data_IF_482961420686
#
_entry.id   IF_482961420686
#
_cell.length_a   1.000
_cell.length_b   1.000
_cell.length_c   1.000
_cell.angle_alpha   90.00
_cell.angle_beta   90.00
_cell.angle_gamma   90.00
#
_symmetry.space_group_name_H-M   'P 1'
#
loop_
_entity.id
_entity.type
_entity.pdbx_description
1 polymer ?
#
# COMPACT_ATOMS: atom_id res chain seq x y z
N UNK A 1 3.58 -6.07 -7.08
CA UNK A 1 2.42 -4.60 -6.57
C UNK A 1 1.36 -4.78 -6.08
N UNK A 2 1.12 -4.64 -4.93
CA UNK A 2 -0.39 -4.92 -4.23
C UNK A 2 -1.02 -3.58 -4.18
N UNK A 3 -2.67 -3.68 -4.25
CA UNK A 3 -3.26 -3.18 -4.41
C UNK A 3 -4.62 -3.26 -3.43
N UNK A 4 -4.65 -2.60 -2.13
CA UNK A 4 -5.98 -2.39 -0.93
C UNK A 4 -7.19 -1.79 -2.04
N UNK A 5 -8.44 -2.56 -1.29
CA UNK A 5 -9.38 -1.38 -2.06
C UNK A 5 -10.54 -1.62 -0.39
N UNK A 6 -11.16 0.12 -0.29
CA UNK A 6 -11.84 -0.06 0.49
C UNK A 6 -13.03 1.37 0.38
N UNK A 7 -13.62 1.49 1.33
CA UNK A 7 -14.76 2.77 1.19
C UNK A 7 -14.24 3.53 1.94
N UNK A 8 -13.96 4.80 2.04
CA UNK A 8 -13.75 6.09 2.35
C UNK A 8 -15.04 7.17 2.18
N UNK A 9 -15.26 7.52 3.17
CA UNK A 9 -16.63 9.11 3.22
C UNK A 9 -15.43 10.18 4.01
N UNK A 10 -15.09 11.12 2.52
CA UNK A 10 -15.07 12.34 3.09
C UNK A 10 -15.63 13.39 3.11
N UNK A 11 -16.17 14.10 4.08
CA UNK A 11 -17.22 15.10 4.06
C UNK A 11 -18.86 14.65 4.14
N UNK A 12 -19.03 14.81 2.73
CA UNK A 12 -20.34 14.28 2.58
C UNK A 12 -20.44 12.90 0.97
N UNK A 13 -19.16 12.63 0.75
CA UNK A 13 -18.88 12.03 -0.66
C UNK A 13 -17.93 10.86 -0.63
N UNK A 14 -18.98 9.52 -0.87
CA UNK A 14 -18.53 8.33 -0.70
C UNK A 14 -17.85 7.69 -1.73
N UNK A 15 -16.04 7.45 -1.24
CA UNK A 15 -15.24 7.12 -2.20
C UNK A 15 -14.87 5.60 -2.14
N UNK A 16 -14.49 5.06 -3.41
CA UNK A 16 -13.82 3.95 -3.08
C UNK A 16 -12.30 3.90 -3.57
N UNK A 17 -11.66 3.88 -2.71
CA UNK A 17 -10.48 3.91 -2.48
C UNK A 17 -9.78 2.92 -2.83
N UNK A 18 -8.50 2.93 -3.44
CA UNK A 18 -7.73 2.30 -4.02
C UNK A 18 -6.19 2.70 -3.33
N UNK A 19 -5.76 1.59 -2.54
CA UNK A 19 -4.03 1.99 -2.29
C UNK A 19 -3.23 1.21 -2.63
N UNK A 20 -2.07 1.78 -3.26
CA UNK A 20 -1.72 0.94 -4.12
C UNK A 20 0.25 1.21 -3.37
N UNK A 21 0.51 0.02 -3.58
CA UNK A 21 2.08 -0.05 -2.46
C UNK A 21 3.15 -0.14 -3.44
N UNK A 22 4.23 1.21 -4.10
CA UNK A 22 5.14 -0.10 -5.21
C UNK A 22 6.06 -0.15 -4.41
N UNK A 23 6.32 -1.58 -4.06
CA UNK A 23 7.13 -1.93 -2.83
C UNK A 23 8.28 -2.35 -3.62
N UNK A 24 9.76 -2.47 -3.39
CA UNK A 24 10.91 -2.87 -3.47
C UNK A 24 10.77 -4.08 -2.45
N UNK A 25 11.33 -5.16 -2.57
CA UNK A 25 11.51 -6.06 -1.62
C UNK A 25 11.85 -7.48 -1.85
N UNK A 26 12.09 -8.56 -0.52
CA UNK A 26 12.56 -9.72 -1.03
C UNK A 26 11.76 -10.55 -0.57
N UNK A 27 11.61 -12.14 -0.90
CA UNK A 27 10.73 -12.76 -1.00
C UNK A 27 10.67 -13.80 -0.63
N UNK A 28 11.05 -15.06 0.50
CA UNK A 28 11.80 -16.30 0.75
C UNK A 28 10.39 -17.08 0.16
N UNK A 29 10.74 -18.52 -0.56
CA UNK A 29 9.36 -19.40 -0.52
C UNK A 29 10.13 -20.47 0.53
N UNK A 30 9.10 -20.81 1.58
CA UNK A 30 9.46 -21.82 2.70
C UNK A 30 9.19 -23.23 2.41
N UNK A 31 9.51 -24.31 1.86
CA UNK A 31 8.93 -24.91 1.40
C UNK A 31 8.37 -25.77 0.09
N UNK A 32 7.81 -24.68 -0.59
CA UNK A 32 7.01 -24.79 -1.23
C UNK A 32 5.27 -24.26 -1.06
N UNK A 33 4.79 -24.02 0.19
CA UNK A 33 3.87 -24.36 0.70
C UNK A 33 3.66 -22.80 1.88
N UNK A 34 4.66 -22.32 2.22
CA UNK A 34 4.46 -21.28 2.60
C UNK A 34 5.46 -20.02 2.37
N UNK A 35 5.16 -18.67 1.63
CA UNK A 35 6.15 -17.61 1.10
C UNK A 35 5.93 -16.27 2.39
N UNK A 36 7.26 -16.23 2.76
CA UNK A 36 7.62 -14.63 3.47
C UNK A 36 8.12 -13.66 2.66
N UNK A 37 7.73 -12.58 2.77
CA UNK A 37 7.92 -11.23 1.96
C UNK A 37 8.06 -10.20 3.00
N UNK A 38 9.38 -9.13 2.67
CA UNK A 38 9.37 -7.96 3.62
C UNK A 38 9.34 -7.23 2.32
N UNK A 39 8.77 -6.12 2.09
CA UNK A 39 9.32 -4.53 1.05
C UNK A 39 9.08 -3.23 1.48
N UNK A 40 9.38 -2.58 1.20
CA UNK A 40 9.24 -0.90 1.60
C UNK A 40 9.27 -0.21 -0.47
N UNK A 41 8.05 0.77 0.11
CA UNK A 41 7.94 1.75 -0.98
C UNK A 41 6.48 2.76 -0.69
N UNK A 42 6.75 3.79 -1.55
CA UNK A 42 5.80 4.78 -1.17
C UNK A 42 4.28 4.64 -1.68
N UNK A 43 3.60 4.70 -0.17
CA UNK A 43 2.28 4.44 -0.19
C UNK A 43 1.42 5.68 -1.28
N UNK A 44 0.45 5.30 -2.29
CA UNK A 44 -0.11 6.17 -3.20
C UNK A 44 -1.80 5.73 -2.62
N UNK A 45 -2.49 6.80 -2.97
CA UNK A 45 -4.21 6.90 -2.51
C UNK A 45 -4.38 7.61 -4.07
N UNK A 46 -5.42 6.58 -4.58
CA UNK A 46 -6.40 6.91 -5.67
C UNK A 46 -7.85 6.54 -5.59
N UNK A 47 -8.52 7.66 -5.09
CA UNK A 47 -10.17 7.84 -4.83
C UNK A 47 -10.70 8.19 -6.23
N UNK A 48 -11.77 6.78 -6.19
CA UNK A 48 -13.22 6.67 -7.15
C UNK A 48 -14.41 7.30 -6.76
N UNK A 49 -14.56 8.52 -7.44
CA UNK A 49 -16.24 9.42 -6.63
C UNK A 49 -17.57 8.01 -7.40
N UNK A 50 -18.64 8.38 -7.28
CA UNK A 50 -19.37 7.70 -7.23
C UNK A 50 -20.23 7.78 -8.89
N UNK A 51 -19.50 8.60 -9.49
CA UNK A 51 -19.94 8.94 -11.04
C UNK A 51 -18.44 8.24 -11.83
N UNK A 52 -17.58 7.64 -11.15
CA UNK A 52 -16.40 6.76 -11.66
C UNK A 52 -15.14 7.90 -12.32
N UNK A 53 -15.15 9.31 -11.61
CA UNK A 53 -14.15 9.61 -12.03
C UNK A 53 -12.78 9.06 -10.86
N UNK A 54 -11.70 9.03 -11.56
CA UNK A 54 -10.40 8.97 -10.55
C UNK A 54 -9.94 10.05 -10.19
N UNK A 55 -9.44 10.30 -9.02
CA UNK A 55 -8.57 11.51 -8.33
C UNK A 55 -7.67 10.66 -7.83
N UNK A 56 -6.37 10.96 -8.13
CA UNK A 56 -5.33 10.81 -7.00
C UNK A 56 -5.32 12.13 -6.21
N UNK A 57 -4.35 11.67 -4.73
CA UNK A 57 -4.66 12.64 -3.62
C UNK A 57 -3.12 12.80 -3.32
N UNK A 58 -2.90 13.98 -2.48
CA UNK A 58 -1.50 13.80 -1.56
C UNK A 58 -2.07 13.30 -0.33
N UNK A 59 -0.37 13.51 0.44
CA UNK A 59 -1.13 12.95 1.93
C UNK A 59 -1.96 13.76 2.61
N UNK A 60 -2.20 15.13 2.38
CA UNK A 60 -3.35 16.18 2.99
C UNK A 60 -4.63 15.82 2.07
N UNK A 61 -4.69 15.27 1.49
CA UNK A 61 -6.32 14.81 1.06
C UNK A 61 -6.64 15.86 -0.17
N UNK A 62 -5.40 16.23 -0.94
CA UNK A 62 -5.60 17.65 -2.28
C UNK A 62 -5.84 16.53 -3.26
N UNK A 63 -6.74 16.97 -4.40
CA UNK A 63 -6.86 16.15 -5.47
C UNK A 63 -5.29 16.68 -6.44
N UNK A 64 -5.07 15.62 -6.99
CA UNK A 64 -3.53 15.42 -7.79
C UNK A 64 -4.00 15.73 -9.11
N UNK A 65 -3.45 16.14 -10.60
CA UNK A 65 -3.46 15.42 -11.95
C UNK A 65 -2.65 14.80 -11.92
N UNK A 66 -2.34 13.81 -13.08
CA UNK A 66 -1.79 12.79 -13.62
C UNK A 66 0.16 13.07 -13.93
N UNK A 67 0.08 14.49 -14.15
CA UNK A 67 1.02 15.64 -14.63
C UNK A 67 1.82 16.06 -13.22
N UNK A 68 1.11 15.71 -12.38
CA UNK A 68 1.43 15.81 -10.49
C UNK A 68 2.05 14.55 -9.28
N UNK A 69 2.14 13.26 -10.28
CA UNK A 69 2.16 11.98 -10.11
C UNK A 69 3.28 12.15 -9.35
N UNK A 70 4.51 12.45 -10.21
CA UNK A 70 5.77 12.10 -10.05
C UNK A 70 6.15 12.88 -8.48
N UNK A 71 5.72 14.05 -8.32
CA UNK A 71 5.66 15.35 -7.24
C UNK A 71 4.93 14.03 -5.88
N UNK A 72 3.68 13.76 -6.53
CA UNK A 72 2.94 13.45 -5.57
C UNK A 72 3.77 11.76 -4.50
N UNK A 73 4.25 10.87 -5.71
CA UNK A 73 5.58 10.02 -5.47
C UNK A 73 6.45 10.39 -4.70
N UNK A 74 7.37 11.60 -4.30
CA UNK A 74 8.06 11.94 -3.68
C UNK A 74 7.69 12.30 -2.49
N UNK A 75 6.68 13.20 -2.11
CA UNK A 75 5.85 13.53 -1.26
C UNK A 75 4.82 12.32 -0.47
N UNK A 76 5.18 10.91 -0.97
CA UNK A 76 4.24 10.20 -0.24
C UNK A 76 4.88 9.46 0.75
N UNK A 77 4.29 9.29 1.81
CA UNK A 77 4.99 8.26 2.96
C UNK A 77 5.45 6.49 2.43
N UNK A 78 6.35 7.03 2.45
CA UNK A 78 7.09 5.37 2.47
C UNK A 78 6.16 4.05 3.94
N UNK A 79 5.58 2.87 3.54
CA UNK A 79 5.27 2.04 4.12
C UNK A 79 6.34 1.04 3.99
N UNK A 80 6.60 0.14 5.28
CA UNK A 80 7.06 -1.16 5.65
C UNK A 80 5.63 -2.34 5.12
N UNK A 81 6.34 -3.13 3.98
CA UNK A 81 5.10 -4.48 3.81
C UNK A 81 6.14 -5.56 4.53
N UNK A 82 4.94 -6.16 5.60
CA UNK A 82 5.29 -8.09 5.75
C UNK A 82 4.61 -8.69 4.96
N UNK A 83 4.66 -9.99 3.92
CA UNK A 83 3.50 -10.73 4.03
C UNK A 83 3.47 -12.24 4.53
N UNK A 84 2.93 -12.80 4.57
CA UNK A 84 2.94 -14.32 4.64
C UNK A 84 1.91 -15.23 3.88
N UNK A 85 2.21 -15.79 2.91
CA UNK A 85 1.03 -16.43 1.66
C UNK A 85 1.42 -17.99 2.30
N UNK A 86 0.37 -18.68 2.18
CA UNK A 86 0.49 -19.92 2.37
C UNK A 86 -0.54 -20.75 0.87
N UNK A 87 0.49 -21.39 0.40
CA UNK A 87 -0.21 -22.09 -1.05
C UNK A 87 -0.67 -23.39 -0.20
N UNK A 88 -1.73 -23.16 -1.17
CA UNK A 88 -2.76 -24.67 -0.54
C UNK A 88 -3.52 -25.01 -2.06
N UNK A 89 -2.12 -24.98 -2.87
CA UNK A 89 -2.81 -25.70 -4.17
C UNK A 89 -2.98 -24.51 -5.21
N UNK A 90 -4.25 -24.76 -5.89
CA UNK A 90 -5.08 -24.22 -6.61
C UNK A 90 -5.22 -22.41 -6.14
N UNK A 91 -5.16 -22.38 -4.46
CA UNK A 91 -5.67 -21.23 -3.56
C UNK A 91 -4.47 -21.05 -2.98
N UNK A 92 -4.04 -19.44 -3.08
CA UNK A 92 -3.12 -18.76 -1.99
C UNK A 92 -3.69 -17.90 -0.80
N UNK A 93 -3.49 -18.31 0.49
CA UNK A 93 -4.33 -17.50 1.17
C UNK A 93 -3.00 -16.56 1.81
N UNK A 94 -2.96 -15.04 1.65
CA UNK A 94 -1.79 -14.31 2.21
C UNK A 94 -2.54 -13.74 3.29
N UNK A 95 -1.83 -13.14 4.26
CA UNK A 95 -1.95 -12.22 5.53
C UNK A 95 -0.86 -11.25 4.88
N UNK A 96 -1.67 -9.63 5.47
CA UNK A 96 -0.14 -8.70 4.63
C UNK A 96 -0.30 -7.61 6.68
N UNK A 97 0.64 -7.09 6.21
CA UNK A 97 0.78 -6.05 7.65
C UNK A 97 1.64 -5.08 7.04
N UNK A 98 0.93 -3.69 7.15
CA UNK A 98 1.38 -2.30 6.02
C UNK A 98 1.77 -1.74 7.50
N UNK A 99 2.62 -0.79 7.45
CA UNK A 99 3.16 -0.14 8.52
C UNK A 99 3.53 1.70 7.32
N UNK A 100 2.47 2.38 7.35
CA UNK A 100 3.07 3.96 7.38
C UNK A 100 4.27 4.36 8.32
N UNK A 101 5.37 5.12 7.55
CA UNK A 101 6.57 5.89 8.57
C UNK A 101 5.80 7.20 8.08
N UNK A 102 6.67 8.16 8.66
CA UNK A 102 6.63 9.57 8.22
C UNK A 102 7.43 9.75 7.36
N UNK A 103 8.59 8.94 6.63
CA UNK A 103 9.49 9.39 5.92
C UNK A 103 8.75 9.65 4.42
N UNK A 104 9.38 10.30 3.93
CA UNK A 104 9.21 10.70 2.54
C UNK A 104 10.23 11.03 1.43
N UNK A 105 10.58 10.45 0.35
CA UNK A 105 11.73 10.83 -0.56
C UNK A 105 11.61 12.31 -0.55
N UNK A 106 10.53 13.30 -0.34
CA UNK A 106 11.08 14.95 -0.99
C UNK A 106 12.33 14.90 0.75
N UNK A 107 12.39 14.32 1.67
CA UNK A 107 13.00 14.92 2.87
C UNK A 107 14.02 13.99 2.80
N UNK A 108 15.44 13.07 2.22
CA UNK A 108 16.16 12.46 2.30
C UNK A 108 17.07 12.54 3.36
N UNK A 109 16.72 13.42 4.25
CA UNK A 109 17.60 13.68 5.02
C UNK A 109 17.17 13.17 6.58
N UNK A 110 16.02 12.88 6.66
CA UNK A 110 14.89 12.81 7.76
C UNK A 110 14.81 11.39 7.84
N UNK A 111 15.95 10.68 7.59
CA UNK A 111 15.96 9.19 7.45
C UNK A 111 15.79 8.45 8.76
N UNK A 112 15.67 9.09 9.93
CA UNK A 112 15.44 8.37 11.38
C UNK A 112 13.78 8.47 11.23
N UNK A 113 13.28 9.49 10.48
CA UNK A 113 11.63 8.91 10.09
C UNK A 113 11.17 7.45 9.72
N UNK A 114 12.49 6.80 9.28
CA UNK A 114 11.76 6.01 8.26
C UNK A 114 12.15 4.34 9.55
N UNK A 115 13.01 4.70 10.14
CA UNK A 115 12.84 3.91 11.56
C UNK A 115 11.85 4.05 12.77
N UNK A 116 11.54 5.40 13.07
CA UNK A 116 10.65 5.14 13.83
C UNK A 116 9.30 5.48 14.02
N UNK A 117 8.68 4.83 13.27
CA UNK A 117 7.40 4.41 13.02
C UNK A 117 6.60 3.36 13.86
N UNK A 118 5.78 4.10 14.44
CA UNK A 118 4.51 3.68 14.79
C UNK A 118 4.21 2.53 14.87
N UNK A 119 4.57 1.23 15.87
CA UNK A 119 4.69 -0.38 15.57
C UNK A 119 3.09 -0.27 15.63
N UNK A 120 2.18 0.01 16.39
CA UNK A 120 1.14 0.44 16.83
C UNK A 120 -0.22 0.63 15.79
N UNK A 121 0.52 1.14 14.94
CA UNK A 121 -0.61 2.18 13.94
C UNK A 121 -1.23 1.28 12.47
N UNK A 122 -0.12 -0.03 12.23
CA UNK A 122 0.01 -0.49 11.17
C UNK A 122 -1.65 -1.12 11.22
N UNK A 123 -1.55 -1.34 9.04
CA UNK A 123 -3.28 -1.93 8.81
C UNK A 123 -2.52 -3.75 8.55
N UNK A 124 -3.75 -4.54 9.08
CA UNK A 124 -3.48 -6.28 8.93
C UNK A 124 -4.73 -6.07 7.68
N UNK A 125 -4.17 -6.91 6.81
CA UNK A 125 -4.96 -7.25 5.74
C UNK A 125 -5.02 -9.45 5.14
N UNK A 126 -6.14 -9.29 4.52
CA UNK A 126 -6.11 -10.70 4.26
C UNK A 126 -6.37 -10.45 2.64
N UNK A 127 -5.41 -11.48 2.26
CA UNK A 127 -5.67 -11.53 0.13
C UNK A 127 -5.77 -13.34 0.17
N UNK A 128 -6.86 -13.61 -0.60
CA UNK A 128 -6.67 -14.88 -1.79
C UNK A 128 -6.61 -14.52 -3.12
N UNK A 129 -5.72 -15.21 -3.45
CA UNK A 129 -5.12 -15.43 -5.17
C UNK A 129 -5.89 -16.84 -5.66
N UNK A 130 -6.50 -16.87 -6.52
CA UNK A 130 -6.80 -17.93 -6.97
C UNK A 130 -6.08 -18.21 -8.64
N UNK A 131 -5.26 -19.49 -8.45
CA UNK A 131 -4.57 -19.97 -9.96
C UNK A 131 -5.60 -20.41 -11.00
N UNK A 132 -5.96 -19.96 -11.77
CA UNK A 132 -6.28 -20.23 -13.21
C UNK A 132 -6.09 -21.66 -14.16
N UNK A 133 -4.81 -21.80 -13.63
CA UNK A 133 -3.74 -22.72 -14.12
C UNK A 133 -3.42 -23.93 -13.42
#
# INVERSE_FOLDING_TARGET
MVGKFSQETIGSVDYTKIEVLSTAGVSMDLLGFTRLGFGMGPNWIVRMDKDGKFTIFDANDNPQTLSSLGETFINSPVAYRATLDFNLGKLMLGLNYTLETDYTFKKPGEVDKLFNAKMDDGTVGVSLLFSLF
#
